data_IF_841723127476
#
_entry.id   IF_841723127476
#
_cell.length_a   1.000
_cell.length_b   1.000
_cell.length_c   1.000
_cell.angle_alpha   90.00
_cell.angle_beta   90.00
_cell.angle_gamma   90.00
#
_symmetry.space_group_name_H-M   'P 1'
#
loop_
_entity.id
_entity.type
_entity.pdbx_description
1 polymer ?
#
# COMPACT_ATOMS: atom_id res chain seq x y z
N UNK A 1 5.23 -28.60 12.15
CA UNK A 1 5.69 -26.64 11.11
C UNK A 1 7.38 -27.07 11.29
N UNK A 2 8.27 -26.58 10.49
CA UNK A 2 9.56 -26.05 10.42
C UNK A 2 9.27 -24.65 11.25
N UNK A 3 9.78 -23.77 11.97
CA UNK A 3 9.69 -22.98 12.63
C UNK A 3 10.13 -22.14 11.80
N UNK A 4 10.45 -20.74 12.41
CA UNK A 4 10.26 -19.15 11.83
C UNK A 4 11.43 -19.12 10.39
N UNK A 5 10.88 -18.74 9.32
CA UNK A 5 12.24 -18.33 8.23
C UNK A 5 12.93 -17.09 8.79
N UNK A 6 14.03 -17.47 9.47
CA UNK A 6 15.36 -16.57 9.90
C UNK A 6 15.42 -16.32 8.47
N UNK A 7 15.42 -16.06 7.08
CA UNK A 7 15.92 -15.14 5.98
C UNK A 7 14.52 -13.97 6.39
N UNK A 8 13.25 -13.97 6.64
CA UNK A 8 12.57 -13.11 6.89
C UNK A 8 12.62 -11.96 7.86
N UNK A 9 12.57 -10.92 7.54
CA UNK A 9 12.80 -9.66 8.87
C UNK A 9 11.80 -8.81 9.29
N UNK A 10 10.72 -8.58 8.86
CA UNK A 10 9.52 -8.33 9.01
C UNK A 10 8.23 -8.89 8.86
N UNK A 11 8.17 -10.20 7.86
CA UNK A 11 6.78 -11.11 7.97
C UNK A 11 6.95 -12.53 8.91
N UNK A 12 7.60 -12.94 9.11
CA UNK A 12 8.31 -14.02 10.15
C UNK A 12 6.38 -14.41 10.27
N UNK A 13 5.99 -14.17 11.61
CA UNK A 13 4.89 -14.51 11.87
C UNK A 13 3.20 -14.23 11.08
N UNK A 14 3.44 -13.65 9.88
CA UNK A 14 2.41 -13.74 8.72
C UNK A 14 2.72 -15.39 7.99
N UNK A 15 4.05 -15.38 7.60
CA UNK A 15 4.64 -16.68 6.95
C UNK A 15 3.82 -17.80 8.00
N UNK A 16 4.25 -17.66 9.45
CA UNK A 16 3.78 -19.04 9.99
C UNK A 16 2.59 -19.25 10.39
N UNK A 17 1.84 -17.71 10.24
CA UNK A 17 0.49 -18.03 10.24
C UNK A 17 -0.20 -18.81 8.97
N UNK A 18 0.05 -18.04 7.74
CA UNK A 18 0.12 -18.60 6.66
C UNK A 18 -0.02 -20.21 6.22
N UNK A 19 1.04 -20.99 6.85
CA UNK A 19 1.80 -22.28 6.88
C UNK A 19 0.75 -22.79 8.00
N UNK A 20 0.28 -21.76 9.08
CA UNK A 20 -0.80 -22.94 10.35
C UNK A 20 -2.18 -23.09 9.78
N UNK A 21 -2.60 -22.43 8.99
CA UNK A 21 -3.74 -21.91 8.22
C UNK A 21 -4.28 -22.96 7.23
N UNK A 22 -3.06 -23.75 6.57
CA UNK A 22 -3.23 -25.23 6.27
C UNK A 22 -3.01 -26.11 6.76
N UNK A 23 -3.52 -26.26 8.08
CA UNK A 23 -3.79 -27.46 8.90
C UNK A 23 -4.74 -27.16 9.98
N UNK A 24 -5.51 -25.94 10.11
CA UNK A 24 -6.62 -25.86 10.48
C UNK A 24 -6.94 -24.40 10.54
N UNK A 25 -8.53 -24.51 10.76
CA UNK A 25 -9.56 -23.41 10.68
C UNK A 25 -9.04 -22.11 11.65
N UNK A 26 -9.68 -20.83 11.22
CA UNK A 26 -9.29 -19.99 12.42
C UNK A 26 -10.64 -19.32 11.91
N UNK A 27 -11.10 -18.77 13.41
CA UNK A 27 -11.94 -17.50 13.66
C UNK A 27 -12.07 -16.27 14.17
N UNK A 28 -12.22 -15.38 13.49
CA UNK A 28 -12.14 -14.27 13.57
C UNK A 28 -12.71 -13.66 15.42
N UNK A 29 -12.14 -13.80 15.81
CA UNK A 29 -12.79 -12.80 17.58
C UNK A 29 -12.66 -11.03 17.73
N UNK A 30 -14.16 -10.79 17.41
CA UNK A 30 -14.51 -9.18 17.31
C UNK A 30 -13.89 -8.30 18.65
N UNK A 31 -13.23 -8.92 19.95
CA UNK A 31 -13.26 -8.58 20.64
C UNK A 31 -11.72 -7.52 20.43
N UNK A 32 -11.27 -6.96 21.70
CA UNK A 32 -9.81 -6.42 21.30
C UNK A 32 -9.16 -7.43 22.58
N UNK A 33 -8.15 -8.51 22.17
CA UNK A 33 -7.45 -9.21 22.80
C UNK A 33 -6.04 -8.48 23.05
N UNK A 34 -5.57 -7.83 22.46
CA UNK A 34 -4.47 -7.05 22.73
C UNK A 34 -3.99 -5.85 22.46
N UNK A 35 -3.48 -4.91 23.26
CA UNK A 35 -2.77 -3.25 22.66
C UNK A 35 -1.19 -3.49 22.38
N UNK A 36 -0.71 -3.08 20.97
CA UNK A 36 0.13 -2.70 20.94
C UNK A 36 0.52 -1.65 21.23
N UNK A 37 1.87 -1.22 21.45
CA UNK A 37 2.41 -0.09 21.54
C UNK A 37 2.87 0.31 20.37
N UNK A 38 2.91 1.43 19.62
CA UNK A 38 3.56 2.15 18.17
C UNK A 38 4.65 2.84 18.90
N UNK A 39 5.86 2.48 18.60
CA UNK A 39 7.16 3.35 18.73
C UNK A 39 7.74 3.81 17.47
N UNK A 40 8.09 5.03 17.51
CA UNK A 40 8.56 5.55 16.32
C UNK A 40 10.13 5.05 16.10
N UNK A 41 10.46 4.53 16.97
CA UNK A 41 11.93 3.24 16.36
C UNK A 41 11.48 1.48 15.79
N UNK A 42 9.96 1.53 15.94
CA UNK A 42 9.73 0.19 15.66
C UNK A 42 10.45 0.23 13.96
N UNK A 43 10.70 -1.11 13.44
CA UNK A 43 10.79 -1.48 12.40
C UNK A 43 9.54 -1.01 11.62
N UNK A 44 8.05 -1.41 12.21
CA UNK A 44 7.55 -1.05 11.09
C UNK A 44 7.01 0.46 10.79
N UNK A 45 7.55 1.38 11.54
CA UNK A 45 8.01 2.89 11.73
C UNK A 45 8.98 3.29 10.31
N UNK A 46 9.73 2.81 10.88
CA UNK A 46 11.14 3.18 10.34
C UNK A 46 11.30 2.81 8.67
N UNK A 47 10.87 1.60 8.63
CA UNK A 47 10.94 0.88 7.61
C UNK A 47 9.37 0.12 6.42
N UNK A 48 8.73 1.07 6.58
CA UNK A 48 7.00 0.59 5.93
C UNK A 48 7.76 -0.31 4.58
N UNK A 49 8.29 0.73 3.68
CA UNK A 49 8.57 0.33 2.22
C UNK A 49 8.86 -1.43 2.10
N UNK A 50 10.26 -1.79 2.96
CA UNK A 50 10.48 -2.64 2.87
C UNK A 50 9.48 -3.89 3.65
N UNK A 51 9.13 -3.73 4.70
CA UNK A 51 8.27 -4.77 5.18
C UNK A 51 6.71 -5.34 4.22
N UNK A 52 6.03 -3.64 3.60
CA UNK A 52 5.27 -4.44 2.68
C UNK A 52 5.66 -4.91 1.41
N UNK A 53 6.83 -4.59 1.13
CA UNK A 53 7.08 -5.57 0.11
C UNK A 53 7.29 -6.97 0.28
N UNK A 54 8.31 -6.93 1.76
CA UNK A 54 8.40 -8.42 2.18
C UNK A 54 7.17 -9.46 2.02
N UNK A 55 6.22 -8.25 2.71
CA UNK A 55 4.36 -9.13 3.33
C UNK A 55 3.98 -9.43 2.16
N UNK A 56 3.96 -8.21 0.67
CA UNK A 56 3.49 -9.24 -0.62
C UNK A 56 4.34 -9.97 -0.80
N UNK A 57 5.39 -10.16 -0.82
CA UNK A 57 5.95 -11.37 -0.77
C UNK A 57 6.19 -13.08 -0.29
N UNK A 58 5.49 -12.77 0.74
CA UNK A 58 5.56 -13.94 1.45
C UNK A 58 4.11 -13.95 1.16
N UNK A 59 2.79 -13.24 1.19
CA UNK A 59 1.77 -13.56 0.63
C UNK A 59 1.55 -14.05 -0.95
N UNK A 60 2.05 -13.87 -1.92
CA UNK A 60 2.28 -14.29 -3.07
C UNK A 60 2.73 -15.86 -3.33
N UNK A 61 3.66 -16.30 -2.00
CA UNK A 61 4.00 -17.95 -1.73
C UNK A 61 2.47 -18.74 -1.41
N UNK A 62 1.42 -18.24 -0.84
CA UNK A 62 0.65 -18.74 -0.97
C UNK A 62 -0.71 -18.54 -1.70
N UNK A 63 -0.64 -17.65 -2.57
CA UNK A 63 -1.44 -17.42 -3.79
C UNK A 63 -2.39 -18.72 -4.48
N UNK A 64 -1.69 -19.80 -4.68
CA UNK A 64 -2.06 -20.86 -5.32
C UNK A 64 -3.02 -21.91 -4.26
N UNK A 65 -2.98 -21.14 -3.21
CA UNK A 65 -3.98 -22.01 -2.17
C UNK A 65 -5.75 -21.52 -1.78
N UNK A 66 -5.47 -20.37 -2.38
CA UNK A 66 -6.68 -19.49 -2.71
C UNK A 66 -8.12 -19.52 -3.82
N UNK A 67 -9.00 -19.54 -3.81
CA UNK A 67 -9.58 -19.60 -4.95
C UNK A 67 -9.61 -18.64 -6.01
N UNK A 68 -9.63 -18.89 -6.99
CA UNK A 68 -9.22 -17.72 -8.66
C UNK A 68 -9.59 -16.50 -8.35
N UNK A 69 -10.39 -16.37 -8.06
CA UNK A 69 -11.41 -14.98 -7.68
C UNK A 69 -10.76 -14.34 -7.10
N UNK A 70 -10.20 -15.14 -5.51
CA UNK A 70 -9.37 -14.15 -4.62
C UNK A 70 -8.24 -14.14 -4.86
N UNK A 71 -7.53 -14.95 -5.48
CA UNK A 71 -6.12 -14.55 -6.17
C UNK A 71 -5.99 -13.22 -7.36
N UNK A 72 -7.42 -12.89 -8.21
CA UNK A 72 -7.41 -12.10 -8.55
C UNK A 72 -7.76 -10.58 -7.96
N UNK A 73 -8.52 -10.85 -6.75
CA UNK A 73 -8.66 -9.82 -5.84
C UNK A 73 -7.45 -9.51 -4.90
N UNK A 74 -6.67 -10.14 -4.52
CA UNK A 74 -4.97 -10.16 -3.83
C UNK A 74 -4.09 -9.45 -4.56
N UNK A 75 -4.37 -9.86 -6.01
CA UNK A 75 -3.12 -9.11 -7.29
C UNK A 75 -3.79 -7.87 -7.17
N UNK A 76 -4.64 -7.26 -7.11
CA UNK A 76 -4.99 -6.09 -7.70
C UNK A 76 -5.10 -5.45 -6.10
N UNK A 77 -5.23 -5.81 -4.88
CA UNK A 77 -5.15 -5.34 -3.58
C UNK A 77 -3.59 -5.16 -3.20
N UNK A 78 -2.52 -5.89 -3.63
CA UNK A 78 -1.25 -5.75 -3.41
C UNK A 78 -0.75 -4.91 -4.69
N UNK A 79 -1.00 -4.57 -5.86
CA UNK A 79 -0.76 -4.04 -6.70
C UNK A 79 -1.69 -2.58 -6.35
N UNK A 80 -2.35 -2.21 -6.38
CA UNK A 80 -3.12 -1.06 -6.11
C UNK A 80 -2.31 -0.26 -4.99
N UNK A 81 -1.88 -1.04 -3.24
CA UNK A 81 -1.19 -0.80 -2.32
C UNK A 81 0.02 -0.53 -2.26
N UNK A 82 1.07 -0.95 -3.24
CA UNK A 82 1.76 -0.73 -3.48
C UNK A 82 2.07 0.36 -4.69
N UNK A 83 1.61 0.59 -5.58
CA UNK A 83 1.35 1.75 -6.55
C UNK A 83 1.24 3.18 -5.52
N UNK A 84 -0.14 2.99 -4.49
CA UNK A 84 -0.16 4.05 -3.63
C UNK A 84 0.77 4.33 -2.80
N UNK A 85 2.12 3.50 -2.29
CA UNK A 85 3.01 3.61 -1.73
C UNK A 85 3.87 4.66 -2.57
N UNK A 86 4.48 4.10 -3.54
CA UNK A 86 5.07 4.66 -4.28
C UNK A 86 4.88 6.16 -4.73
N UNK A 87 3.38 6.12 -4.80
CA UNK A 87 3.33 7.72 -5.05
C UNK A 87 3.08 8.69 -3.96
N UNK A 88 3.15 7.97 -2.68
CA UNK A 88 2.88 8.74 -1.12
C UNK A 88 5.35 8.80 -0.91
N UNK A 89 5.71 8.01 -1.17
CA UNK A 89 7.01 7.86 -1.51
C UNK A 89 7.69 9.48 -2.03
N UNK A 90 6.96 9.28 -3.56
CA UNK A 90 7.31 10.24 -4.41
C UNK A 90 7.22 11.36 -4.13
N UNK A 91 5.60 11.82 -3.84
CA UNK A 91 5.29 13.04 -2.81
C UNK A 91 6.17 14.03 -1.88
N UNK A 92 6.65 12.60 -0.76
CA UNK A 92 7.52 12.62 0.45
C UNK A 92 9.01 13.26 -0.64
N UNK A 93 9.70 13.53 -1.29
CA UNK A 93 10.60 13.20 -2.28
C UNK A 93 11.46 12.11 -1.98
N UNK A 94 11.11 11.03 -1.77
CA UNK A 94 11.91 9.81 -1.53
C UNK A 94 12.09 8.65 -3.02
N UNK A 95 12.05 9.30 -3.85
CA UNK A 95 11.97 8.79 -5.20
C UNK A 95 12.56 7.61 -5.25
N UNK A 96 13.79 7.12 -4.43
CA UNK A 96 14.48 5.84 -4.20
C UNK A 96 13.13 4.46 -4.01
N UNK A 97 12.70 5.04 -2.95
CA UNK A 97 11.81 4.09 -2.17
C UNK A 97 10.30 4.20 -3.11
N UNK A 98 10.11 5.19 -3.93
CA UNK A 98 8.93 5.04 -4.38
C UNK A 98 9.04 4.38 -6.10
N UNK A 99 10.22 4.50 -6.27
CA UNK A 99 10.59 3.11 -7.16
C UNK A 99 10.90 2.19 -6.49
N UNK A 100 11.38 1.69 -6.16
CA UNK A 100 11.30 0.43 -5.33
C UNK A 100 9.66 -0.57 -5.10
N UNK A 101 8.93 0.51 -4.81
CA UNK A 101 7.39 0.26 -4.61
C UNK A 101 6.91 -0.45 -6.10
N UNK A 102 7.58 0.79 -6.71
CA UNK A 102 7.04 0.24 -8.27
C UNK A 102 7.33 -0.94 -9.18
N UNK A 103 8.43 -1.18 -8.86
CA UNK A 103 9.59 -2.32 -9.49
C UNK A 103 8.65 -3.57 -8.42
N UNK A 104 8.74 -3.63 -7.26
CA UNK A 104 7.90 -4.53 -6.51
C UNK A 104 6.40 -4.84 -7.19
N UNK A 105 5.44 -3.90 -7.41
CA UNK A 105 4.62 -3.29 -8.01
C UNK A 105 4.24 -4.31 -9.57
N UNK A 106 5.00 -4.40 -10.52
CA UNK A 106 5.53 -4.33 -11.95
C UNK A 106 5.25 -6.52 -11.78
N UNK A 107 6.00 -6.63 -10.23
CA UNK A 107 6.28 -8.27 -10.29
C UNK A 107 5.25 -8.61 -9.53
N UNK A 108 4.79 -8.73 -9.21
CA UNK A 108 2.97 -8.51 -9.22
C UNK A 108 1.99 -8.73 -10.16
N UNK A 109 1.70 -7.39 -10.86
CA UNK A 109 0.87 -7.55 -12.31
C UNK A 109 1.28 -6.15 -12.60
N UNK A 110 1.97 -6.50 -14.00
CA UNK A 110 1.91 -5.28 -14.96
C UNK A 110 0.94 -4.60 -15.17
N UNK A 111 -0.09 -5.26 -15.88
CA UNK A 111 -1.19 -4.84 -16.25
C UNK A 111 -2.01 -3.73 -15.14
N UNK A 112 -2.49 -4.36 -13.67
CA UNK A 112 -2.69 -3.64 -12.89
C UNK A 112 -2.22 -2.43 -12.51
N UNK A 113 -0.48 -2.81 -12.43
CA UNK A 113 0.30 -1.37 -12.26
C UNK A 113 0.23 -0.32 -13.08
N UNK A 114 -0.03 -0.21 -14.55
CA UNK A 114 0.10 0.71 -14.80
C UNK A 114 -2.12 0.82 -15.06
N UNK A 115 -2.63 0.61 -15.17
CA UNK A 115 -4.00 0.64 -14.63
C UNK A 115 -4.12 1.82 -13.59
N UNK A 116 -3.16 1.22 -12.23
CA UNK A 116 -3.07 2.25 -10.83
C UNK A 116 -2.77 3.39 -10.87
N UNK A 117 -1.24 3.55 -11.95
CA UNK A 117 -0.70 4.81 -12.91
C UNK A 117 -1.44 5.31 -13.58
N UNK A 118 -1.98 5.01 -14.17
CA UNK A 118 -2.89 5.79 -15.26
C UNK A 118 -3.98 6.59 -14.27
N UNK A 119 -4.62 5.75 -13.54
CA UNK A 119 -5.71 6.02 -12.41
C UNK A 119 -5.24 7.37 -11.75
N UNK A 120 -3.85 7.02 -11.12
CA UNK A 120 -3.50 7.78 -10.16
C UNK A 120 -3.00 9.33 -10.67
N UNK A 121 -2.49 9.39 -11.71
CA UNK A 121 -2.05 10.48 -12.37
C UNK A 121 -3.13 11.06 -12.76
N UNK A 122 -4.40 10.88 -13.49
CA UNK A 122 -5.92 11.37 -13.90
C UNK A 122 -6.33 11.86 -12.92
N UNK A 123 -6.58 10.91 -11.18
CA UNK A 123 -6.71 12.31 -10.39
C UNK A 123 -6.22 12.91 -9.88
N UNK A 124 -4.83 13.09 -9.75
CA UNK A 124 -3.73 14.09 -9.62
C UNK A 124 -4.14 15.35 -10.63
N UNK A 125 -4.25 15.38 -11.86
CA UNK A 125 -4.71 16.13 -13.01
C UNK A 125 -5.86 16.95 -12.27
N UNK A 126 -6.49 15.85 -12.05
CA UNK A 126 -8.23 16.61 -11.62
C UNK A 126 -8.08 17.68 -10.55
N UNK A 127 -7.28 17.24 -9.64
CA UNK A 127 -7.28 17.73 -8.55
C UNK A 127 -6.09 19.05 -8.46
N UNK A 128 -5.44 18.81 -9.54
CA UNK A 128 -4.60 20.32 -9.85
C UNK A 128 -5.30 21.20 -10.84
N UNK A 129 -6.33 20.82 -11.44
CA UNK A 129 -7.05 21.66 -12.21
C UNK A 129 -8.37 21.76 -11.09
N UNK A 130 -8.99 21.74 -10.42
CA UNK A 130 -9.69 22.40 -9.18
C UNK A 130 -8.83 23.07 -8.38
N UNK A 131 -7.49 22.89 -7.79
CA UNK A 131 -6.75 24.01 -7.10
C UNK A 131 -6.65 25.33 -8.19
N UNK A 132 -6.46 24.93 -9.17
CA UNK A 132 -6.60 26.46 -9.78
C UNK A 132 -7.49 26.91 -10.21
N UNK A 133 -9.00 26.62 -10.04
CA UNK A 133 -9.96 27.75 -10.34
C UNK A 133 -10.45 27.89 -8.63
N UNK A 134 -10.10 27.32 -7.79
CA UNK A 134 -10.05 27.92 -6.47
C UNK A 134 -9.25 28.74 -5.97
N UNK A 135 -8.54 29.21 -6.96
CA UNK A 135 -7.18 30.16 -6.48
C UNK A 135 -7.87 31.46 -7.43
N UNK A 136 -8.05 31.28 -8.78
CA UNK A 136 -8.73 32.34 -9.51
C UNK A 136 -9.93 32.80 -9.04
N UNK A 137 -10.96 32.38 -8.56
CA UNK A 137 -12.47 32.00 -7.66
C UNK A 137 -12.11 33.58 -6.34
N UNK A 138 -10.86 32.97 -5.88
CA UNK A 138 -10.50 33.66 -4.40
C UNK A 138 -9.68 35.37 -4.94
N UNK A 139 -8.91 35.46 -5.96
CA UNK A 139 -8.92 36.86 -6.40
C UNK A 139 -9.78 37.47 -6.87
N UNK A 140 -10.48 36.95 -7.68
CA UNK A 140 -11.70 38.01 -8.09
C UNK A 140 -12.38 38.27 -7.34
N UNK A 141 -12.92 37.30 -5.96
CA UNK A 141 -14.00 37.68 -4.62
C UNK A 141 -13.07 39.14 -3.85
N UNK A 142 -11.84 38.70 -3.98
CA UNK A 142 -10.63 39.77 -3.27
C UNK A 142 -10.88 41.34 -3.90
N UNK A 143 -10.70 41.24 -4.90
CA UNK A 143 -10.83 42.26 -6.28
C UNK A 143 -11.46 43.34 -5.97
N UNK A 144 -12.61 42.97 -5.99
CA UNK A 144 -14.13 43.09 -5.15
C UNK A 144 -14.49 43.98 -4.55
N UNK A 145 -13.96 43.41 -3.28
CA UNK A 145 -14.35 43.80 -1.94
C UNK A 145 -13.45 44.87 -1.72
N UNK A 146 -11.98 45.49 -2.53
CA UNK A 146 -11.44 46.42 -2.11
C UNK A 146 -11.61 47.97 -3.02
N UNK A 147 -12.55 47.53 -3.91
CA UNK A 147 -13.40 48.64 -4.46
C UNK A 147 -14.31 49.13 -4.10
N UNK A 148 -14.98 49.14 -3.04
CA UNK A 148 -16.56 49.42 -2.57
C UNK A 148 -15.95 49.98 -1.14
#
# INVERSE_FOLDING_TARGET
MGGLDEHLHYAMDYDLLCRALQYTSVEYVSDTLARFRLHSASKTTSQPVKMDIELVQVAQRYWHLLPQTEQVASRAFCTGFLVRWAGTEALAGRLRAALTCLDASLKVDVAATLKNLGGQFLAGLRRHAVAHNYRGSNDQQNRRNVSG
#
